data_IF_986713186093
#
_entry.id   IF_986713186093
#
_cell.length_a   1.000
_cell.length_b   1.000
_cell.length_c   1.000
_cell.angle_alpha   90.00
_cell.angle_beta   90.00
_cell.angle_gamma   90.00
#
_symmetry.space_group_name_H-M   'P 1'
#
loop_
_entity.id
_entity.type
_entity.pdbx_description
1 polymer ?
#
# COMPACT_ATOMS: atom_id res chain seq x y z
N UNK A 1 35.88 88.30 16.62
CA UNK A 1 36.01 88.66 15.70
C UNK A 1 36.58 87.35 14.87
N UNK A 2 36.02 86.90 13.48
CA UNK A 2 36.57 85.80 12.65
C UNK A 2 37.56 84.52 12.75
N UNK A 3 36.82 83.26 12.33
CA UNK A 3 36.96 82.87 10.95
C UNK A 3 37.69 82.80 10.59
N UNK A 4 38.39 81.78 10.06
CA UNK A 4 38.30 81.28 8.64
C UNK A 4 39.54 80.15 9.15
N UNK A 5 38.85 78.47 8.83
CA UNK A 5 39.84 77.36 7.92
C UNK A 5 38.46 76.96 6.97
N UNK A 6 38.69 76.72 5.90
CA UNK A 6 37.81 76.60 5.19
C UNK A 6 37.84 74.70 4.84
N UNK A 7 37.10 74.56 4.47
CA UNK A 7 36.42 72.68 3.48
C UNK A 7 37.09 72.63 2.45
N UNK A 8 37.63 71.26 2.38
CA UNK A 8 37.72 70.86 1.13
C UNK A 8 38.48 69.27 0.99
N UNK A 9 37.04 68.60 0.26
CA UNK A 9 36.96 67.03 -0.47
C UNK A 9 38.24 66.33 -0.47
N UNK A 10 38.39 65.10 0.20
CA UNK A 10 38.23 63.62 -0.47
C UNK A 10 38.50 63.48 -1.65
N UNK A 11 40.21 62.62 -1.42
CA UNK A 11 40.39 61.47 -2.03
C UNK A 11 41.07 60.04 -1.29
N UNK A 12 40.07 59.14 -0.72
CA UNK A 12 40.53 57.79 -0.18
C UNK A 12 39.98 56.37 -0.71
N UNK A 13 41.22 55.77 -1.16
CA UNK A 13 40.50 54.49 -1.72
C UNK A 13 39.44 53.90 -1.01
N UNK A 14 38.95 53.37 -1.63
CA UNK A 14 38.24 51.92 -1.26
C UNK A 14 39.01 50.70 -0.56
N UNK A 15 39.23 49.85 0.25
CA UNK A 15 39.48 48.82 1.35
C UNK A 15 38.39 48.13 1.72
N UNK A 16 37.63 47.66 1.30
CA UNK A 16 36.60 46.33 1.97
C UNK A 16 36.34 45.78 1.32
N UNK A 17 37.54 45.01 1.60
CA UNK A 17 37.94 43.37 1.13
C UNK A 17 37.37 42.18 2.61
N UNK A 18 37.10 42.60 3.66
CA UNK A 18 37.27 42.02 4.99
C UNK A 18 35.83 41.67 5.19
N UNK A 19 34.93 41.73 5.03
CA UNK A 19 33.29 41.45 5.31
C UNK A 19 32.39 40.47 4.40
N UNK A 20 33.18 39.38 3.63
CA UNK A 20 32.49 38.55 2.65
C UNK A 20 33.28 37.60 3.50
N UNK A 21 34.08 37.40 3.92
CA UNK A 21 34.77 35.92 4.39
C UNK A 21 34.23 35.63 5.82
N UNK A 22 33.39 35.95 6.01
CA UNK A 22 32.95 35.77 7.51
C UNK A 22 31.36 35.33 7.36
N UNK A 23 30.62 34.93 6.29
CA UNK A 23 29.23 34.53 5.51
C UNK A 23 29.43 33.06 4.91
N UNK A 24 30.38 32.72 4.47
CA UNK A 24 31.09 31.56 3.63
C UNK A 24 31.18 30.72 4.96
N UNK A 25 31.20 30.75 6.02
CA UNK A 25 30.97 29.18 7.10
C UNK A 25 30.13 28.63 7.04
N UNK A 26 29.80 27.90 5.60
CA UNK A 26 28.89 26.83 5.49
C UNK A 26 29.23 25.82 6.74
N UNK A 27 28.91 25.37 7.67
CA UNK A 27 28.96 24.55 8.45
C UNK A 27 29.30 23.55 8.11
N UNK A 28 30.81 23.05 8.50
CA UNK A 28 31.77 21.88 7.80
C UNK A 28 30.97 20.51 7.83
N UNK A 29 29.82 20.02 7.63
CA UNK A 29 29.66 18.98 7.10
C UNK A 29 30.44 18.16 6.39
N UNK A 30 31.78 17.80 7.33
CA UNK A 30 32.18 16.67 6.93
C UNK A 30 31.65 15.65 7.72
N UNK A 31 30.10 15.70 7.16
CA UNK A 31 29.46 14.15 7.27
C UNK A 31 30.22 12.95 7.13
N UNK A 32 30.79 12.51 7.56
CA UNK A 32 31.26 11.34 7.04
C UNK A 32 30.60 10.20 6.22
N UNK A 33 30.33 10.52 4.41
CA UNK A 33 29.50 9.93 3.75
C UNK A 33 29.72 8.76 3.48
N UNK A 34 30.43 7.87 4.53
CA UNK A 34 31.02 6.15 4.26
C UNK A 34 29.85 5.95 4.93
N UNK A 35 28.92 5.27 4.01
CA UNK A 35 27.74 4.31 3.86
C UNK A 35 28.94 2.99 5.02
N UNK A 36 28.86 2.36 5.55
CA UNK A 36 30.04 1.28 5.86
C UNK A 36 29.06 0.02 4.74
N UNK A 37 30.11 -0.38 3.99
CA UNK A 37 29.80 -1.48 3.35
C UNK A 37 29.34 -2.97 3.57
N UNK A 38 29.27 -3.24 4.77
CA UNK A 38 28.00 -3.76 5.19
C UNK A 38 27.10 -3.69 4.97
N UNK A 39 26.32 -2.60 5.47
CA UNK A 39 25.10 -1.91 5.08
C UNK A 39 25.01 -2.05 4.29
N UNK A 40 25.28 -1.85 2.64
CA UNK A 40 25.57 -1.85 1.32
C UNK A 40 25.15 -3.18 1.02
N UNK A 41 25.94 -4.49 1.78
CA UNK A 41 26.03 -5.46 1.43
C UNK A 41 24.60 -6.45 1.57
N UNK A 42 24.51 -5.78 2.91
CA UNK A 42 22.98 -6.13 3.85
C UNK A 42 21.76 -5.53 2.99
N UNK A 43 21.78 -4.22 3.04
CA UNK A 43 20.31 -3.88 1.14
C UNK A 43 20.48 -5.01 0.15
N UNK A 44 21.54 -5.07 -0.18
CA UNK A 44 21.44 -6.00 -1.75
C UNK A 44 20.92 -7.33 -1.44
N UNK A 45 21.55 -7.66 0.06
CA UNK A 45 20.89 -9.34 0.22
C UNK A 45 19.30 -9.18 0.82
N UNK A 46 19.01 -8.30 1.45
CA UNK A 46 17.93 -8.14 1.58
C UNK A 46 16.72 -8.02 0.54
N UNK A 47 17.27 -7.26 -0.65
CA UNK A 47 16.38 -6.83 -1.66
C UNK A 47 16.66 -8.36 -2.52
N UNK A 48 17.46 -8.95 -2.26
CA UNK A 48 17.46 -9.92 -3.06
C UNK A 48 16.33 -11.50 -2.46
N UNK A 49 16.57 -11.24 -1.04
CA UNK A 49 15.52 -11.72 -0.28
C UNK A 49 14.15 -11.31 -0.52
N UNK A 50 14.17 -10.17 -0.17
CA UNK A 50 12.38 -9.50 -0.81
C UNK A 50 12.13 -10.12 -2.32
N UNK A 51 13.01 -9.76 -3.23
CA UNK A 51 12.38 -10.04 -4.62
C UNK A 51 12.29 -11.49 -4.71
N UNK A 52 12.59 -12.46 -4.38
CA UNK A 52 12.95 -14.06 -4.35
C UNK A 52 11.68 -14.50 -3.15
N UNK A 53 10.96 -13.86 -2.18
CA UNK A 53 9.94 -13.69 -1.27
C UNK A 53 8.34 -13.46 -1.70
N UNK A 54 8.56 -12.35 -2.68
CA UNK A 54 7.65 -11.61 -3.19
C UNK A 54 6.82 -12.56 -4.65
N UNK A 55 8.34 -13.17 -5.30
CA UNK A 55 7.66 -13.87 -6.24
C UNK A 55 7.28 -15.36 -5.37
N UNK A 56 8.31 -15.95 -4.82
CA UNK A 56 7.77 -16.91 -4.03
C UNK A 56 6.02 -16.93 -3.26
N UNK A 57 5.65 -16.22 -2.56
CA UNK A 57 4.09 -15.71 -2.40
C UNK A 57 3.20 -15.35 -3.49
N UNK A 58 3.75 -14.90 -4.59
CA UNK A 58 2.66 -15.12 -5.82
C UNK A 58 2.68 -16.26 -6.05
N UNK A 59 3.50 -16.98 -6.52
CA UNK A 59 3.47 -18.37 -7.14
C UNK A 59 2.69 -19.01 -5.83
N UNK A 60 2.26 -18.97 -3.94
CA UNK A 60 1.85 -19.47 -3.97
C UNK A 60 0.23 -18.86 -3.84
N UNK A 61 0.17 -17.50 -3.85
CA UNK A 61 -0.86 -17.43 -4.39
C UNK A 61 -1.64 -17.30 -5.52
N UNK A 62 -0.87 -17.93 -6.89
CA UNK A 62 -1.74 -18.37 -7.76
C UNK A 62 -1.64 -19.87 -7.79
N UNK A 63 -1.34 -20.45 -7.14
CA UNK A 63 -1.28 -21.95 -6.56
C UNK A 63 -2.55 -22.86 -5.86
N UNK A 64 -3.05 -21.45 -5.30
CA UNK A 64 -4.13 -21.55 -3.60
C UNK A 64 -5.21 -21.07 -5.30
N UNK A 65 -5.27 -20.07 -5.71
CA UNK A 65 -6.40 -19.47 -6.87
C UNK A 65 -6.75 -20.75 -7.83
N UNK A 66 -5.55 -21.13 -8.36
CA UNK A 66 -5.79 -22.23 -8.87
C UNK A 66 -7.17 -24.03 -8.45
N UNK A 67 -5.81 -23.92 -7.58
CA UNK A 67 -6.69 -25.22 -6.61
C UNK A 67 -7.92 -24.82 -6.33
N UNK A 68 -8.28 -23.79 -5.94
CA UNK A 68 -10.11 -23.19 -5.53
C UNK A 68 -10.87 -22.77 -6.61
N UNK A 69 -10.12 -22.38 -7.31
CA UNK A 69 -11.05 -21.30 -8.54
C UNK A 69 -10.98 -22.45 -9.63
N UNK A 70 -10.01 -23.10 -10.33
CA UNK A 70 -9.80 -23.88 -11.35
C UNK A 70 -8.79 -22.86 -12.46
N UNK A 71 -8.75 -21.72 -12.32
CA UNK A 71 -8.46 -20.55 -12.89
C UNK A 71 -6.95 -19.71 -12.77
N UNK A 72 -6.37 -19.18 -13.21
CA UNK A 72 -5.25 -18.56 -12.93
C UNK A 72 -5.70 -17.38 -12.51
N UNK A 73 -6.56 -16.21 -12.92
CA UNK A 73 -7.27 -15.22 -12.19
C UNK A 73 -8.97 -15.25 -12.29
N UNK A 74 -9.09 -15.85 -11.35
CA UNK A 74 -10.73 -15.84 -11.59
C UNK A 74 -11.70 -14.56 -11.54
N UNK A 75 -11.33 -13.31 -11.48
CA UNK A 75 -11.82 -11.97 -11.47
C UNK A 75 -12.22 -12.14 -13.11
N UNK A 76 -11.00 -12.38 -13.58
CA UNK A 76 -11.15 -12.04 -14.81
C UNK A 76 -12.40 -13.33 -15.59
N UNK A 77 -12.31 -14.63 -15.35
CA UNK A 77 -13.43 -15.16 -15.59
C UNK A 77 -14.68 -15.20 -15.48
N UNK A 78 -15.43 -14.09 -14.80
CA UNK A 78 -16.91 -13.68 -14.15
C UNK A 78 -17.86 -14.74 -13.74
N UNK A 79 -18.17 -15.34 -14.36
CA UNK A 79 -19.82 -16.45 -14.01
C UNK A 79 -19.14 -18.02 -14.10
N UNK A 80 -17.62 -18.11 -14.76
CA UNK A 80 -17.17 -19.84 -14.89
C UNK A 80 -17.22 -20.18 -14.41
N UNK A 81 -17.59 -21.76 -14.55
CA UNK A 81 -17.39 -22.77 -13.85
C UNK A 81 -16.53 -23.40 -13.88
N UNK A 82 -16.33 -23.96 -12.09
CA UNK A 82 -14.81 -24.93 -11.60
C UNK A 82 -14.79 -25.56 -13.19
N UNK A 83 -13.68 -26.06 -13.74
CA UNK A 83 -13.50 -27.10 -14.45
C UNK A 83 -13.59 -28.17 -14.43
N UNK A 84 -12.95 -28.60 -12.90
CA UNK A 84 -12.95 -30.36 -12.69
C UNK A 84 -14.07 -30.64 -11.69
N UNK A 85 -14.47 -29.48 -11.37
CA UNK A 85 -16.28 -29.52 -10.86
C UNK A 85 -17.54 -29.06 -11.51
N UNK A 86 -17.85 -29.00 -12.79
CA UNK A 86 -18.79 -27.86 -13.20
C UNK A 86 -20.26 -28.46 -12.87
N UNK A 87 -20.67 -29.24 -12.47
CA UNK A 87 -21.91 -29.54 -12.15
C UNK A 87 -22.54 -28.59 -10.79
N UNK A 88 -21.19 -28.01 -10.50
CA UNK A 88 -21.44 -26.63 -9.36
C UNK A 88 -21.96 -25.35 -10.06
N UNK A 89 -21.54 -25.40 -11.00
CA UNK A 89 -21.63 -23.85 -11.97
C UNK A 89 -20.94 -22.87 -11.20
N UNK A 90 -21.82 -21.72 -10.80
CA UNK A 90 -21.23 -20.48 -10.13
C UNK A 90 -21.28 -20.86 -8.67
N UNK A 91 -21.91 -22.11 -8.24
CA UNK A 91 -22.02 -21.93 -6.76
C UNK A 91 -21.19 -22.08 -5.85
N UNK A 92 -19.92 -22.61 -6.52
CA UNK A 92 -18.44 -23.13 -6.27
C UNK A 92 -18.25 -21.76 -5.22
N UNK A 93 -18.22 -20.54 -5.91
CA UNK A 93 -17.89 -19.35 -5.52
C UNK A 93 -18.56 -19.31 -3.79
N UNK A 94 -19.67 -19.72 -3.60
CA UNK A 94 -19.81 -19.33 -2.22
C UNK A 94 -19.55 -20.39 -1.09
N UNK A 95 -18.92 -21.76 -1.83
CA UNK A 95 -18.29 -22.69 -0.76
C UNK A 95 -16.68 -22.63 -0.59
N UNK A 96 -15.92 -22.09 -1.73
CA UNK A 96 -14.47 -21.75 -1.52
C UNK A 96 -14.26 -20.82 -0.39
N UNK A 97 -14.47 -19.57 -0.29
CA UNK A 97 -14.29 -18.77 0.69
C UNK A 97 -14.37 -19.42 2.68
N UNK A 98 -15.33 -20.28 2.67
CA UNK A 98 -15.88 -20.88 4.17
C UNK A 98 -14.55 -21.90 4.09
N UNK A 99 -14.60 -22.50 2.95
CA UNK A 99 -13.61 -23.74 2.67
C UNK A 99 -11.72 -22.72 3.21
N UNK A 100 -11.36 -21.96 2.36
CA UNK A 100 -9.98 -21.59 2.78
C UNK A 100 -10.48 -21.18 3.82
N UNK A 101 -10.95 -20.22 4.55
CA UNK A 101 -11.51 -20.31 6.16
C UNK A 101 -11.33 -21.35 7.28
N UNK A 102 -11.46 -22.21 6.68
CA UNK A 102 -11.28 -23.60 7.53
C UNK A 102 -10.16 -23.62 7.46
N UNK A 103 -9.24 -23.77 6.76
CA UNK A 103 -7.81 -23.98 6.47
C UNK A 103 -6.83 -22.67 7.58
N UNK A 104 -6.83 -21.73 7.05
CA UNK A 104 -6.11 -20.66 7.53
C UNK A 104 -6.63 -20.35 8.78
N UNK A 105 -8.19 -19.92 9.45
CA UNK A 105 -8.52 -20.18 10.44
C UNK A 105 -7.71 -20.76 11.93
N UNK A 106 -7.88 -22.27 11.41
CA UNK A 106 -6.85 -22.74 12.38
C UNK A 106 -5.54 -22.51 12.79
N UNK A 107 -5.01 -22.73 11.10
CA UNK A 107 -3.41 -22.06 11.24
C UNK A 107 -3.01 -20.71 11.68
N UNK A 108 -3.70 -19.62 11.82
CA UNK A 108 -3.65 -18.31 12.41
C UNK A 108 -3.57 -18.45 13.88
N UNK A 109 -4.98 -19.16 14.51
CA UNK A 109 -4.73 -19.08 15.90
C UNK A 109 -4.12 -20.10 16.45
N UNK A 110 -3.16 -21.14 16.16
CA UNK A 110 -2.74 -22.01 16.15
C UNK A 110 -0.82 -21.42 16.44
N UNK A 111 -0.87 -21.07 15.40
CA UNK A 111 0.70 -20.69 14.60
C UNK A 111 1.16 -19.00 14.92
N UNK A 112 0.12 -18.21 14.80
CA UNK A 112 0.63 -17.23 15.00
C UNK A 112 -0.63 -15.69 15.19
N UNK A 113 -1.66 -15.39 16.40
CA UNK A 113 -2.68 -14.68 16.14
C UNK A 113 -2.44 -13.36 15.31
N UNK A 114 -0.70 -12.76 15.54
CA UNK A 114 -0.34 -11.30 14.61
C UNK A 114 -0.72 -11.61 12.99
N UNK A 115 -0.77 -12.88 13.18
CA UNK A 115 -0.91 -13.19 10.90
C UNK A 115 -2.61 -12.77 10.80
N UNK A 116 -3.21 -12.08 11.35
CA UNK A 116 -4.56 -11.94 10.75
C UNK A 116 -4.64 -10.16 10.57
N UNK A 117 -5.00 -9.62 9.81
CA UNK A 117 -5.38 -8.66 8.85
C UNK A 117 -4.52 -8.05 8.46
N UNK A 118 -4.08 -6.76 8.13
CA UNK A 118 -3.55 -6.03 7.35
C UNK A 118 -2.31 -6.10 6.66
N UNK A 119 -1.37 -6.68 7.49
CA UNK A 119 -0.10 -6.85 7.83
C UNK A 119 1.19 -5.39 7.92
N UNK A 120 0.85 -4.39 7.00
CA UNK A 120 1.57 -3.41 7.17
C UNK A 120 1.53 -2.75 8.63
N UNK A 121 0.49 -2.55 9.47
CA UNK A 121 0.42 -1.29 11.04
C UNK A 121 1.05 -2.73 11.59
N UNK A 122 1.54 -4.42 11.40
CA UNK A 122 2.37 -5.06 12.55
C UNK A 122 3.62 -4.71 11.92
N UNK A 123 4.37 -4.31 10.72
CA UNK A 123 5.40 -3.72 10.42
C UNK A 123 5.89 -2.43 11.39
N UNK A 124 4.53 -1.01 11.11
CA UNK A 124 5.05 0.10 12.07
C UNK A 124 5.13 -0.16 12.60
N UNK A 125 4.01 -0.73 13.38
CA UNK A 125 4.20 -1.30 15.35
C UNK A 125 5.57 -1.95 15.46
N UNK A 126 6.44 -2.92 14.51
CA UNK A 126 7.23 -3.63 14.97
C UNK A 126 8.94 -2.58 14.90
N UNK A 127 8.60 -1.34 14.11
CA UNK A 127 9.38 -0.37 14.22
C UNK A 127 9.41 0.83 14.55
N UNK A 128 8.51 0.92 15.95
CA UNK A 128 8.07 1.76 16.69
C UNK A 128 8.31 1.41 17.44
N UNK A 129 7.94 0.14 18.14
CA UNK A 129 7.86 -0.36 19.54
C UNK A 129 8.95 -1.35 19.93
N UNK A 130 9.47 -2.19 18.74
CA UNK A 130 10.02 -2.97 18.87
C UNK A 130 11.25 -3.19 18.05
N UNK A 131 12.30 -2.23 18.04
CA UNK A 131 13.39 -1.78 17.78
C UNK A 131 13.65 -1.91 16.08
N UNK A 132 12.35 -2.84 15.47
CA UNK A 132 12.75 -3.83 14.42
C UNK A 132 12.79 -4.73 14.26
N UNK A 133 12.30 -5.71 15.29
CA UNK A 133 12.36 -6.84 15.91
C UNK A 133 11.07 -7.68 15.28
N UNK A 134 11.64 -8.63 13.95
CA UNK A 134 9.82 -9.45 13.82
C UNK A 134 10.05 -11.22 13.53
N UNK A 135 9.36 -11.75 14.58
CA UNK A 135 9.16 -13.14 14.48
C UNK A 135 9.41 -13.66 13.05
N UNK A 136 10.20 -14.78 12.80
CA UNK A 136 9.87 -15.34 11.58
C UNK A 136 8.80 -16.30 11.18
N UNK A 137 8.72 -17.01 12.27
CA UNK A 137 7.42 -18.00 12.58
C UNK A 137 6.12 -16.82 12.08
N UNK A 138 5.89 -16.07 12.20
CA UNK A 138 5.00 -15.35 12.16
C UNK A 138 4.77 -14.62 10.52
N UNK A 139 5.97 -14.66 10.00
CA UNK A 139 6.05 -14.14 8.37
C UNK A 139 5.22 -16.01 7.87
N UNK A 140 6.22 -16.84 7.84
CA UNK A 140 5.62 -18.05 7.29
C UNK A 140 4.16 -18.19 7.61
N UNK A 141 3.72 -18.05 8.77
CA UNK A 141 2.33 -18.14 8.77
C UNK A 141 1.02 -17.32 8.04
N UNK A 142 1.49 -15.72 7.94
CA UNK A 142 0.99 -15.04 7.58
C UNK A 142 0.97 -15.47 5.90
N UNK A 143 2.36 -15.65 5.16
CA UNK A 143 2.45 -15.57 4.06
C UNK A 143 1.40 -16.98 3.64
N UNK A 144 1.40 -18.23 4.02
CA UNK A 144 0.50 -19.18 3.82
C UNK A 144 -1.27 -18.47 4.23
N UNK A 145 -1.39 -18.14 5.18
CA UNK A 145 -2.80 -18.01 5.69
C UNK A 145 -3.22 -16.77 4.67
N UNK A 146 -2.50 -15.52 4.40
CA UNK A 146 -2.68 -14.69 3.15
C UNK A 146 -2.39 -15.13 1.73
N UNK A 147 -2.07 -16.43 1.72
CA UNK A 147 -1.99 -16.94 0.19
C UNK A 147 -3.12 -17.82 -0.30
N UNK A 148 -3.77 -18.30 1.03
CA UNK A 148 -5.01 -19.22 1.33
C UNK A 148 -6.19 -18.39 0.99
N UNK A 149 -6.14 -17.49 2.06
CA UNK A 149 -7.11 -16.29 2.36
C UNK A 149 -7.41 -15.59 0.41
N UNK A 150 -6.73 -15.49 -0.06
CA UNK A 150 -6.48 -14.41 -1.68
C UNK A 150 -6.96 -15.66 -2.64
N UNK A 151 -6.24 -17.10 -2.55
CA UNK A 151 -6.76 -17.95 -2.91
C UNK A 151 -7.94 -18.52 -2.78
N UNK A 152 -8.17 -18.85 -1.81
CA UNK A 152 -9.83 -18.83 -1.61
C UNK A 152 -11.22 -17.60 -2.06
N UNK A 153 -10.60 -16.62 -2.03
CA UNK A 153 -11.42 -15.69 -3.34
C UNK A 153 -11.28 -14.39 -2.06
N UNK A 154 -10.50 -14.21 -1.12
CA UNK A 154 -10.38 -13.22 -0.15
C UNK A 154 -10.36 -11.64 -0.83
N UNK A 155 -11.30 -10.78 -0.82
CA UNK A 155 -11.04 -9.40 -1.13
C UNK A 155 -9.84 -8.84 -0.28
N UNK A 156 -8.69 -9.38 -0.86
CA UNK A 156 -7.89 -8.21 -0.22
C UNK A 156 -6.15 -8.16 -1.23
N UNK A 157 -5.42 -7.35 -0.64
CA UNK A 157 -4.22 -7.20 -1.17
C UNK A 157 -3.22 -8.31 -0.88
N UNK A 158 -2.02 -8.32 -1.90
CA UNK A 158 -0.89 -9.10 -1.69
C UNK A 158 0.42 -8.20 -0.92
N UNK A 159 0.00 -7.09 -1.03
CA UNK A 159 0.71 -6.16 -0.44
C UNK A 159 1.45 -6.22 1.11
N UNK A 160 0.66 -6.08 1.64
CA UNK A 160 0.55 -6.33 3.24
C UNK A 160 1.49 -7.48 3.57
N UNK A 161 1.44 -8.86 3.55
CA UNK A 161 2.06 -9.89 3.37
C UNK A 161 3.75 -9.82 3.02
N UNK A 162 3.90 -9.06 1.62
CA UNK A 162 4.72 -9.23 0.47
C UNK A 162 5.63 -8.06 1.76
N UNK A 163 5.23 -6.99 2.32
CA UNK A 163 6.01 -5.90 3.31
C UNK A 163 6.19 -6.15 4.14
N UNK A 164 5.39 -7.20 5.12
CA UNK A 164 6.21 -8.30 6.17
C UNK A 164 7.14 -9.11 6.05
N UNK A 165 6.85 -10.06 5.14
CA UNK A 165 7.93 -10.79 4.36
C UNK A 165 9.40 -10.22 4.08
N UNK A 166 9.55 -9.32 3.75
CA UNK A 166 10.65 -8.17 3.20
C UNK A 166 11.36 -7.66 4.12
N UNK A 167 10.53 -7.18 5.01
CA UNK A 167 10.42 -6.56 6.64
C UNK A 167 11.09 -7.78 7.14
N UNK A 168 10.75 -8.43 7.33
CA UNK A 168 11.46 -9.27 8.73
C UNK A 168 12.86 -9.82 8.13
N UNK A 169 12.84 -10.78 6.79
CA UNK A 169 13.98 -10.58 6.24
C UNK A 169 15.03 -9.94 6.72
N UNK A 170 14.94 -8.12 6.30
CA UNK A 170 15.28 -7.29 6.83
C UNK A 170 15.92 -7.95 8.38
N UNK A 171 14.89 -8.17 9.08
CA UNK A 171 14.70 -8.13 10.48
C UNK A 171 15.73 -8.85 10.61
N UNK A 172 15.98 -10.19 10.30
CA UNK A 172 16.80 -11.15 10.64
C UNK A 172 17.92 -11.04 10.12
N UNK A 173 18.50 -10.58 8.84
CA UNK A 173 19.91 -10.09 8.77
C UNK A 173 20.35 -9.67 9.26
N UNK A 174 19.27 -7.99 9.76
CA UNK A 174 20.18 -7.09 10.72
C UNK A 174 20.67 -7.58 12.07
N UNK A 175 19.43 -8.51 12.96
CA UNK A 175 20.19 -9.45 13.81
C UNK A 175 21.15 -10.35 13.91
N UNK A 176 21.50 -10.94 12.73
CA UNK A 176 22.30 -12.02 12.50
C UNK A 176 23.81 -11.22 12.60
N UNK A 177 23.65 -9.92 11.77
CA UNK A 177 24.22 -8.67 11.67
C UNK A 177 24.91 -7.97 13.43
N UNK A 178 24.30 -8.31 14.01
CA UNK A 178 24.41 -7.49 15.31
C UNK A 178 23.99 -5.70 15.26
N UNK A 179 23.09 -5.33 14.06
CA UNK A 179 22.49 -4.13 14.60
C UNK A 179 21.56 -3.56 15.25
N UNK A 180 22.22 -2.35 15.96
CA UNK A 180 21.83 -1.41 16.75
C UNK A 180 20.35 -1.53 16.04
N UNK A 181 19.70 -0.78 17.16
CA UNK A 181 18.11 -0.77 16.94
C UNK A 181 17.68 0.32 15.82
N UNK A 182 18.46 1.79 15.61
CA UNK A 182 18.41 2.28 14.54
C UNK A 182 18.73 1.81 13.07
N UNK A 183 19.83 1.08 12.94
CA UNK A 183 19.95 0.68 11.77
C UNK A 183 19.13 -0.65 11.32
N UNK A 184 18.84 -1.77 12.29
CA UNK A 184 17.55 -2.77 12.38
C UNK A 184 16.47 -2.18 12.08
N UNK A 185 16.15 -0.99 12.40
CA UNK A 185 14.71 -0.31 11.81
C UNK A 185 15.04 -0.17 9.80
N UNK A 186 15.88 0.37 9.79
CA UNK A 186 16.02 0.73 8.28
C UNK A 186 16.57 -0.56 7.70
N UNK A 187 16.94 -1.40 7.75
CA UNK A 187 16.84 -2.45 7.30
C UNK A 187 15.85 -3.43 7.25
N UNK A 188 14.82 -3.09 8.01
CA UNK A 188 13.58 -3.31 8.35
C UNK A 188 12.56 -2.64 7.04
N UNK A 189 12.78 -1.25 7.08
CA UNK A 189 12.58 -0.90 5.53
C UNK A 189 13.19 -0.53 4.35
N UNK A 190 14.03 -1.22 4.44
CA UNK A 190 14.91 -2.08 3.02
C UNK A 190 13.69 -3.10 2.55
N UNK A 191 13.87 -3.80 3.64
CA UNK A 191 13.13 -5.26 3.48
C UNK A 191 11.44 -4.90 2.73
N UNK A 192 10.92 -3.25 3.64
CA UNK A 192 9.84 -3.53 2.80
C UNK A 192 9.49 -3.03 1.35
N UNK A 193 10.82 -1.67 1.24
CA UNK A 193 11.11 -1.18 -0.30
C UNK A 193 10.81 -2.50 -0.97
N UNK A 194 12.13 -3.43 -0.98
CA UNK A 194 11.97 -4.24 -1.69
C UNK A 194 10.86 -5.38 -2.09
N UNK A 195 10.26 -5.35 -1.20
CA UNK A 195 8.78 -5.97 -1.05
C UNK A 195 7.62 -5.72 -1.70
N UNK A 196 7.17 -4.17 -1.68
CA UNK A 196 6.61 -3.01 -2.18
C UNK A 196 7.36 -3.44 -4.27
N UNK A 197 8.83 -3.22 -4.42
CA UNK A 197 8.96 -2.98 -5.28
C UNK A 197 9.03 -4.13 -6.37
N UNK A 198 8.92 -5.27 -5.69
CA UNK A 198 8.89 -6.53 -6.40
C UNK A 198 7.95 -6.93 -6.37
N UNK A 199 6.75 -6.71 -6.08
CA UNK A 199 5.53 -6.87 -6.42
C UNK A 199 4.26 -5.88 -7.44
N UNK A 200 4.73 -4.70 -7.40
CA UNK A 200 4.24 -3.89 -8.37
C UNK A 200 5.44 -3.42 -9.83
N UNK A 201 6.73 -3.87 -9.21
CA UNK A 201 7.62 -3.59 -10.75
C UNK A 201 8.18 -1.84 -10.31
N UNK A 202 7.90 -1.81 -8.97
CA UNK A 202 7.79 -0.20 -8.77
C UNK A 202 8.76 0.40 -7.51
N UNK A 203 10.11 0.35 -8.57
CA UNK A 203 11.31 0.96 -7.41
C UNK A 203 11.14 1.77 -6.49
N UNK A 204 10.89 3.34 -7.17
CA UNK A 204 10.81 4.77 -6.68
C UNK A 204 9.83 3.95 -5.27
N UNK A 205 8.49 3.76 -5.75
CA UNK A 205 7.45 3.72 -4.88
C UNK A 205 7.50 2.83 -3.60
N UNK A 206 8.65 1.80 -3.93
CA UNK A 206 8.76 1.04 -2.57
C UNK A 206 9.84 2.01 -1.74
N UNK A 207 10.66 3.00 -1.98
CA UNK A 207 11.46 3.95 -1.29
C UNK A 207 10.42 4.58 -0.63
N UNK A 208 9.59 5.46 -1.51
CA UNK A 208 9.10 6.21 -0.57
C UNK A 208 7.87 5.94 0.07
N UNK A 209 7.18 4.39 -0.08
CA UNK A 209 6.36 3.89 0.73
C UNK A 209 7.12 3.67 2.33
N UNK A 210 8.72 3.19 1.91
CA UNK A 210 9.31 2.87 3.44
C UNK A 210 9.54 3.63 4.18
N UNK A 211 9.72 5.27 3.39
CA UNK A 211 10.43 6.54 3.83
C UNK A 211 8.89 7.14 4.87
N UNK A 212 7.91 7.15 4.08
CA UNK A 212 6.75 7.53 4.21
C UNK A 212 5.69 7.16 5.42
N UNK A 213 5.54 6.24 5.16
CA UNK A 213 4.77 4.69 6.21
C UNK A 213 5.86 4.28 6.92
N UNK A 214 6.87 3.82 6.76
CA UNK A 214 7.34 2.50 8.09
C UNK A 214 7.67 3.49 8.45
N UNK A 215 8.92 4.27 8.02
CA UNK A 215 10.12 5.12 9.02
C UNK A 215 9.88 6.65 9.76
N UNK A 216 8.66 7.29 8.43
CA UNK A 216 7.99 8.66 8.96
C UNK A 216 9.22 9.65 8.87
N UNK A 217 10.52 9.40 8.03
CA UNK A 217 11.44 10.13 8.08
C UNK A 217 12.27 10.63 6.73
N UNK A 218 12.51 11.11 6.18
CA UNK A 218 13.20 11.83 5.03
C UNK A 218 14.80 12.18 4.71
N UNK A 219 15.42 11.06 5.15
CA UNK A 219 17.30 11.22 5.36
C UNK A 219 17.54 10.39 3.63
N UNK A 220 18.79 11.69 3.70
CA UNK A 220 19.23 11.42 2.41
C UNK A 220 20.20 9.71 2.57
N UNK A 221 20.80 9.64 3.36
CA UNK A 221 21.75 8.10 4.01
C UNK A 221 20.52 7.23 3.93
N UNK A 222 19.57 7.22 4.32
CA UNK A 222 18.19 6.05 4.12
C UNK A 222 17.89 5.95 2.66
N UNK A 223 17.65 7.06 2.29
CA UNK A 223 16.90 7.18 0.26
C UNK A 223 18.28 5.64 -0.20
N UNK A 224 19.34 5.99 -0.29
CA UNK A 224 20.29 5.50 -0.89
C UNK A 224 20.28 3.74 -0.52
N UNK A 225 20.32 3.55 0.71
CA UNK A 225 19.83 1.80 1.02
C UNK A 225 18.80 1.28 0.69
N UNK A 226 17.69 1.90 0.89
CA UNK A 226 16.49 1.73 -0.05
C UNK A 226 16.13 1.18 -1.27
N UNK A 227 16.77 2.43 -1.79
CA UNK A 227 16.89 2.28 -3.60
C UNK A 227 17.91 0.96 -4.09
N UNK A 228 18.66 0.71 -3.40
CA UNK A 228 19.35 -0.42 -3.36
C UNK A 228 18.95 -1.66 -3.40
N UNK A 229 18.01 -1.83 -2.27
CA UNK A 229 17.41 -2.83 -2.11
C UNK A 229 16.18 -3.00 -2.93
N UNK A 230 15.21 -1.70 -2.95
CA UNK A 230 14.38 -1.60 -3.78
C UNK A 230 14.59 -2.55 -5.28
N UNK A 231 15.56 -1.60 -6.09
CA UNK A 231 15.95 -1.58 -7.27
C UNK A 231 16.67 -3.17 -7.68
N UNK A 232 17.08 -3.82 -6.47
CA UNK A 232 17.78 -5.49 -6.60
C UNK A 232 16.63 -6.19 -6.59
N UNK A 233 15.23 -5.87 -5.73
CA UNK A 233 14.50 -6.63 -5.59
C UNK A 233 13.31 -6.51 -6.69
N UNK A 234 13.12 -5.59 -7.53
CA UNK A 234 12.73 -5.10 -8.76
C UNK A 234 13.48 -5.98 -10.33
N UNK A 235 14.64 -5.64 -10.42
CA UNK A 235 15.63 -6.68 -11.35
C UNK A 235 14.75 -7.89 -11.09
N UNK A 236 15.36 -8.29 -10.01
CA UNK A 236 15.08 -9.76 -9.66
C UNK A 236 14.05 -10.26 -9.88
N UNK A 237 12.63 -9.68 -9.38
CA UNK A 237 11.19 -9.66 -10.18
C UNK A 237 11.17 -9.80 -11.31
N UNK A 238 11.51 -8.99 -12.13
CA UNK A 238 11.42 -8.57 -13.81
C UNK A 238 11.95 -10.09 -14.53
N UNK A 239 12.86 -9.84 -13.85
CA UNK A 239 13.75 -11.40 -14.35
C UNK A 239 12.73 -12.68 -14.31
N UNK A 240 11.99 -12.73 -13.01
CA UNK A 240 11.83 -13.99 -12.77
C UNK A 240 10.41 -14.26 -13.13
N UNK A 241 9.11 -13.29 -13.00
CA UNK A 241 7.98 -12.79 -13.04
C UNK A 241 7.79 -12.01 -15.01
N UNK A 242 8.47 -11.27 -15.12
CA UNK A 242 8.11 -10.37 -16.52
C UNK A 242 8.17 -8.64 -15.80
N UNK A 243 8.67 -7.90 -17.18
CA UNK A 243 9.20 -6.16 -16.61
C UNK A 243 7.90 -5.20 -17.07
N UNK A 244 6.77 -6.14 -17.91
CA UNK A 244 5.50 -5.23 -17.90
C UNK A 244 5.04 -4.15 -16.59
N UNK A 245 4.38 -3.65 -17.20
CA UNK A 245 3.74 -2.65 -16.82
C UNK A 245 2.39 -2.99 -16.12
N UNK A 246 2.07 -2.74 -14.99
CA UNK A 246 0.85 -2.73 -14.69
C UNK A 246 -0.81 -3.04 -15.64
N UNK A 247 -0.34 -1.04 -15.83
CA UNK A 247 -1.59 -0.83 -16.48
C UNK A 247 -0.54 -0.58 -18.34
N UNK A 248 -1.42 -0.84 -18.96
CA UNK A 248 -1.00 -0.29 -20.38
C UNK A 248 -1.85 0.54 -20.34
N UNK A 249 -1.70 1.39 -20.62
CA UNK A 249 -2.98 2.74 -21.02
C UNK A 249 -2.35 3.77 -22.38
N UNK A 250 -3.77 4.21 -22.99
CA UNK A 250 -3.32 4.74 -24.35
C UNK A 250 -2.82 6.05 -23.57
N UNK A 251 -1.47 6.89 -24.26
CA UNK A 251 -1.69 8.29 -23.77
C UNK A 251 -2.70 9.52 -23.33
N UNK A 252 -2.21 9.98 -22.27
CA UNK A 252 -3.64 11.16 -22.03
C UNK A 252 -2.66 12.01 -22.01
N UNK A 253 -3.44 13.00 -22.36
CA UNK A 253 -3.06 14.48 -22.45
C UNK A 253 -4.25 15.49 -21.77
N UNK A 254 -4.06 16.32 -21.21
CA UNK A 254 -4.68 17.51 -20.15
C UNK A 254 -4.66 18.62 -21.34
N UNK A 255 -5.98 18.77 -22.18
CA UNK A 255 -5.72 19.50 -23.13
C UNK A 255 -6.37 20.46 -22.40
N UNK A 256 -7.41 20.95 -21.70
CA UNK A 256 -8.03 22.00 -21.14
C UNK A 256 -7.88 22.31 -19.67
N UNK A 257 -7.19 23.38 -19.45
CA UNK A 257 -6.68 23.92 -18.07
C UNK A 257 -8.12 23.63 -16.90
N UNK A 258 -9.26 23.73 -17.40
CA UNK A 258 -10.64 23.75 -16.71
C UNK A 258 -10.71 22.53 -16.16
N UNK A 259 -9.79 21.26 -16.72
CA UNK A 259 -9.77 19.86 -16.71
C UNK A 259 -9.33 19.74 -14.61
N UNK A 260 -7.97 20.62 -15.13
CA UNK A 260 -7.51 20.66 -13.16
C UNK A 260 -8.95 21.09 -12.05
N UNK A 261 -9.54 21.54 -12.53
CA UNK A 261 -10.74 21.89 -11.67
C UNK A 261 -11.74 20.32 -11.44
N UNK A 262 -11.50 19.68 -12.03
CA UNK A 262 -12.52 18.05 -12.38
C UNK A 262 -11.77 17.47 -11.58
N UNK A 263 -10.39 17.31 -11.86
CA UNK A 263 -9.19 16.28 -11.36
C UNK A 263 -9.08 17.09 -9.53
N UNK A 264 -9.32 18.36 -9.35
CA UNK A 264 -9.67 18.83 -7.88
C UNK A 264 -11.14 18.29 -7.15
N UNK A 265 -12.40 18.08 -8.03
CA UNK A 265 -13.06 17.61 -7.52
C UNK A 265 -13.44 16.30 -7.13
N UNK A 266 -12.21 15.83 -8.00
CA UNK A 266 -12.43 14.18 -8.16
C UNK A 266 -11.57 13.97 -6.46
N UNK A 267 -10.33 15.03 -6.60
CA UNK A 267 -9.65 14.51 -5.24
C UNK A 267 -10.25 14.63 -4.23
N UNK A 268 -11.08 15.60 -3.78
CA UNK A 268 -12.15 16.19 -2.79
C UNK A 268 -13.16 15.18 -2.39
N UNK A 269 -13.68 14.26 -3.26
CA UNK A 269 -14.62 13.40 -3.05
C UNK A 269 -14.03 11.93 -3.04
N UNK A 270 -12.85 11.88 -3.50
CA UNK A 270 -11.71 9.97 -3.29
C UNK A 270 -11.65 10.57 -1.66
N UNK A 271 -11.17 11.84 -0.79
CA UNK A 271 -10.49 11.83 0.39
C UNK A 271 -11.74 11.09 0.99
N UNK A 272 -13.16 11.88 0.89
CA UNK A 272 -14.45 11.32 1.61
C UNK A 272 -14.92 9.58 1.31
N UNK A 273 -13.97 9.31 0.15
CA UNK A 273 -14.25 7.62 -0.33
C UNK A 273 -13.23 7.14 0.56
N UNK A 274 -12.37 7.55 0.61
CA UNK A 274 -10.96 6.40 1.31
C UNK A 274 -11.09 6.64 2.74
N UNK A 275 -11.82 8.01 3.49
CA UNK A 275 -12.10 8.02 4.65
C UNK A 275 -13.06 7.03 5.15
N UNK A 276 -14.06 6.79 4.30
CA UNK A 276 -15.64 5.50 4.21
C UNK A 276 -14.94 4.91 4.06
N UNK A 277 -13.77 4.03 3.17
CA UNK A 277 -13.78 2.54 3.68
C UNK A 277 -12.70 2.26 5.10
N UNK A 278 -11.70 3.37 5.52
CA UNK A 278 -11.29 2.94 6.67
C UNK A 278 -12.44 2.95 7.48
N UNK A 279 -13.36 3.87 7.34
CA UNK A 279 -14.57 3.68 8.56
C UNK A 279 -15.02 2.31 8.68
N UNK A 280 -15.86 2.25 7.37
CA UNK A 280 -16.23 0.84 6.97
C UNK A 280 -15.85 -0.37 7.35
N UNK A 281 -14.35 -0.40 6.98
CA UNK A 281 -13.30 -1.62 7.41
C UNK A 281 -13.46 -1.89 8.88
N UNK A 282 -13.15 -0.79 10.18
CA UNK A 282 -13.56 -0.91 11.35
C UNK A 282 -14.43 -1.10 11.72
N UNK A 283 -15.98 -0.77 11.22
CA UNK A 283 -16.90 -0.99 11.85
C UNK A 283 -17.50 -2.18 11.45
N UNK A 284 -17.37 -3.11 10.61
CA UNK A 284 -17.29 -4.32 10.38
C UNK A 284 -16.42 -5.65 11.14
N UNK A 285 -15.05 -4.73 11.47
CA UNK A 285 -14.25 -5.43 12.04
C UNK A 285 -14.67 -5.83 13.76
N UNK A 286 -15.29 -4.77 14.09
CA UNK A 286 -16.11 -4.50 15.13
C UNK A 286 -17.37 -5.14 15.52
N UNK A 287 -18.29 -4.84 14.54
CA UNK A 287 -19.57 -5.83 14.10
C UNK A 287 -19.53 -7.24 14.43
N UNK A 288 -18.55 -7.82 13.97
CA UNK A 288 -18.17 -8.92 13.54
C UNK A 288 -17.71 -9.34 14.84
N UNK A 289 -16.82 -8.98 15.24
CA UNK A 289 -16.24 -9.19 17.05
C UNK A 289 -17.13 -9.31 18.51
N UNK A 290 -17.97 -8.02 17.83
CA UNK A 290 -19.37 -8.30 18.84
C UNK A 290 -20.65 -9.41 18.95
N UNK A 291 -20.83 -9.14 17.12
CA UNK A 291 -21.51 -10.85 17.19
C UNK A 291 -21.23 -11.78 17.40
N UNK A 292 -19.83 -12.68 17.22
CA UNK A 292 -18.84 -13.80 17.04
C UNK A 292 -19.16 -14.24 18.50
N UNK A 293 -19.36 -15.29 18.73
CA UNK A 293 -19.47 -15.92 20.12
C UNK A 293 -18.90 -17.01 20.20
N UNK A 294 -18.22 -17.92 18.91
CA UNK A 294 -17.75 -19.17 18.59
C UNK A 294 -16.35 -19.64 19.06
N UNK A 295 -15.77 -20.80 18.67
CA UNK A 295 -14.71 -20.52 18.07
C UNK A 295 -13.71 -19.82 17.56
N UNK A 296 -12.44 -18.84 17.87
CA UNK A 296 -11.81 -17.68 16.67
C UNK A 296 -11.38 -18.08 15.59
N UNK A 297 -11.35 -19.50 15.28
CA UNK A 297 -10.52 -20.53 14.01
C UNK A 297 -11.81 -20.61 13.47
N UNK A 298 -13.42 -20.68 13.62
CA UNK A 298 -14.71 -21.03 12.63
C UNK A 298 -14.85 -19.84 12.28
N UNK A 299 -14.68 -18.76 13.09
CA UNK A 299 -14.90 -17.45 12.01
C UNK A 299 -14.73 -17.13 10.94
N UNK A 300 -14.14 -17.32 10.62
CA UNK A 300 -13.41 -16.75 9.09
C UNK A 300 -14.43 -17.68 7.74
N UNK A 301 -14.50 -19.47 8.52
CA UNK A 301 -15.31 -19.93 7.45
C UNK A 301 -17.02 -19.76 7.96
N UNK A 302 -17.36 -19.29 8.78
CA UNK A 302 -18.63 -19.06 8.90
C UNK A 302 -19.17 -17.03 8.02
N UNK A 303 -17.81 -16.36 8.75
CA UNK A 303 -18.28 -15.18 7.78
C UNK A 303 -18.01 -15.33 5.97
N UNK A 304 -16.73 -16.40 5.91
CA UNK A 304 -16.55 -16.96 4.53
C UNK A 304 -18.00 -17.07 3.88
N UNK A 305 -18.79 -17.89 4.03
CA UNK A 305 -20.67 -17.57 3.40
C UNK A 305 -21.04 -16.51 3.49
N UNK A 306 -21.22 -15.23 3.88
CA UNK A 306 -21.23 -13.94 3.43
C UNK A 306 -20.04 -13.48 2.35
N UNK A 307 -19.17 -13.93 2.45
CA UNK A 307 -18.12 -13.23 1.55
C UNK A 307 -18.49 -14.18 0.15
N UNK A 308 -18.99 -15.56 -0.07
CA UNK A 308 -18.76 -16.22 -1.05
C UNK A 308 -20.60 -15.61 -1.43
N UNK A 309 -21.50 -15.28 -0.57
CA UNK A 309 -22.43 -15.08 -1.54
C UNK A 309 -22.18 -13.43 -2.10
N UNK A 310 -21.51 -12.83 -1.77
CA UNK A 310 -20.78 -11.58 -2.49
C UNK A 310 -19.75 -11.48 -3.36
N UNK A 311 -19.34 -12.78 -3.51
CA UNK A 311 -18.72 -13.38 -4.84
C UNK A 311 -19.46 -13.66 -5.86
N UNK A 312 -20.69 -14.52 -5.50
CA UNK A 312 -22.07 -15.02 -6.03
C UNK A 312 -22.41 -13.90 -7.37
N UNK A 313 -22.35 -12.65 -6.62
CA UNK A 313 -23.25 -11.70 -7.02
C UNK A 313 -22.40 -10.70 -7.79
N UNK A 314 -21.25 -10.46 -7.58
CA UNK A 314 -20.10 -10.11 -7.98
C UNK A 314 -18.57 -10.41 -7.99
N UNK A 315 -18.12 -11.55 -9.14
CA UNK A 315 -17.39 -12.39 -8.84
C UNK A 315 -16.27 -11.51 -9.15
N UNK A 316 -15.99 -10.54 -9.98
CA UNK A 316 -14.79 -9.76 -10.05
C UNK A 316 -14.22 -8.96 -9.10
N UNK A 317 -15.12 -8.98 -7.45
CA UNK A 317 -14.17 -9.17 -6.17
C UNK A 317 -13.23 -10.17 -5.96
N UNK A 318 -13.10 -11.52 -6.39
CA UNK A 318 -12.68 -12.61 -5.65
C UNK A 318 -11.10 -12.31 -5.90
N UNK A 319 -10.10 -12.33 -5.10
CA UNK A 319 -9.31 -12.54 -4.52
C UNK A 319 -8.62 -10.35 -4.93
N UNK A 320 -7.89 -10.63 -5.68
CA UNK A 320 -7.50 -8.92 -5.66
C UNK A 320 -8.14 -8.22 -6.28
N UNK A 321 -8.41 -8.75 -7.44
CA UNK A 321 -9.54 -8.10 -8.65
C UNK A 321 -8.89 -7.05 -9.43
N UNK A 322 -7.19 -7.78 -10.04
CA UNK A 322 -6.32 -6.41 -10.81
C UNK A 322 -7.23 -6.55 -12.04
N UNK A 323 -7.99 -7.51 -13.02
CA UNK A 323 -8.66 -7.54 -13.97
C UNK A 323 -9.96 -6.67 -13.89
N UNK A 324 -10.74 -6.41 -13.21
CA UNK A 324 -12.01 -5.83 -13.09
C UNK A 324 -11.46 -4.22 -12.85
N UNK A 325 -10.37 -4.31 -11.97
CA UNK A 325 -9.43 -2.88 -12.16
C UNK A 325 -8.92 -2.06 -13.21
N UNK A 326 -8.46 -2.66 -13.90
CA UNK A 326 -8.11 -2.87 -15.65
C UNK A 326 -9.06 -2.30 -16.73
N UNK A 327 -10.33 -3.30 -16.60
CA UNK A 327 -11.47 -3.29 -17.42
C UNK A 327 -12.33 -1.56 -16.93
N UNK A 328 -12.43 -1.35 -15.72
CA UNK A 328 -12.79 -0.16 -15.34
C UNK A 328 -12.01 0.96 -15.81
N UNK A 329 -11.08 1.32 -15.51
CA UNK A 329 -9.88 2.42 -16.62
C UNK A 329 -10.03 2.11 -17.83
N UNK A 330 -10.37 1.29 -18.41
CA UNK A 330 -10.18 0.77 -20.20
C UNK A 330 -11.83 1.05 -20.71
N UNK A 331 -12.77 1.54 -19.59
CA UNK A 331 -13.93 1.73 -19.87
C UNK A 331 -14.50 0.49 -20.53
N UNK A 332 -14.57 -0.67 -19.84
CA UNK A 332 -15.20 -1.47 -20.28
C UNK A 332 -16.73 -1.92 -19.73
N UNK A 333 -16.80 -0.92 -18.42
CA UNK A 333 -18.22 -1.00 -17.45
C UNK A 333 -18.93 -0.11 -17.57
N UNK A 334 -19.84 -0.23 -17.48
CA UNK A 334 -21.27 0.75 -17.10
C UNK A 334 -21.37 1.56 -15.72
N UNK A 335 -21.83 2.97 -15.93
CA UNK A 335 -21.51 3.79 -14.69
C UNK A 335 -22.27 2.69 -13.51
N UNK A 336 -23.39 2.43 -13.54
CA UNK A 336 -24.28 1.60 -12.73
C UNK A 336 -23.13 0.39 -11.45
N UNK A 337 -22.68 -0.06 -12.64
CA UNK A 337 -21.62 -1.56 -12.02
C UNK A 337 -20.52 -0.81 -11.75
N UNK A 338 -19.77 0.24 -12.42
CA UNK A 338 -18.53 0.81 -11.49
C UNK A 338 -19.33 1.40 -9.37
N UNK A 339 -20.17 1.67 -9.79
CA UNK A 339 -21.18 2.43 -8.52
C UNK A 339 -20.86 0.77 -7.44
N UNK A 340 -21.74 -0.40 -8.45
CA UNK A 340 -21.78 -1.47 -7.17
C UNK A 340 -20.20 -2.43 -7.13
N UNK A 341 -19.50 -2.14 -8.22
CA UNK A 341 -17.98 -2.88 -7.41
C UNK A 341 -17.46 -1.63 -6.36
N UNK A 342 -18.07 -0.52 -6.33
CA UNK A 342 -17.35 0.33 -5.08
C UNK A 342 -17.45 -0.04 -4.04
N UNK A 343 -19.29 -0.06 -3.87
CA UNK A 343 -19.76 -0.53 -2.54
C UNK A 343 -19.56 -2.01 -2.45
N UNK A 344 -19.48 -2.93 -3.33
CA UNK A 344 -18.90 -4.40 -3.46
C UNK A 344 -17.44 -4.67 -2.66
N UNK A 345 -16.03 -3.86 -3.79
CA UNK A 345 -15.17 -3.86 -3.31
C UNK A 345 -14.99 -3.57 -1.53
N UNK A 346 -15.54 -2.34 -1.45
CA UNK A 346 -15.58 -2.24 0.26
C UNK A 346 -16.20 -2.91 1.04
N UNK A 347 -17.08 -3.24 1.11
CA UNK A 347 -18.02 -4.59 1.42
C UNK A 347 -17.04 -5.93 1.49
N UNK A 348 -16.50 -6.65 0.59
CA UNK A 348 -15.88 -7.53 0.32
C UNK A 348 -14.35 -7.47 1.11
N UNK A 349 -14.08 -6.29 1.04
CA UNK A 349 -12.63 -6.38 1.86
C UNK A 349 -12.97 -5.95 3.00
N UNK A 350 -13.58 -5.24 3.50
CA UNK A 350 -14.39 -5.45 4.95
C UNK A 350 -14.73 -6.48 5.63
N UNK A 351 -15.53 -7.11 5.11
CA UNK A 351 -15.76 -8.37 5.68
C UNK A 351 -14.30 -9.44 5.53
N UNK A 352 -13.63 -9.31 4.36
CA UNK A 352 -12.65 -10.65 4.58
C UNK A 352 -12.19 -10.53 5.12
N UNK A 353 -11.42 -9.52 6.29
CA UNK A 353 -10.48 -8.90 7.25
C UNK A 353 -11.32 -8.89 8.76
N UNK A 354 -12.41 -8.56 8.74
CA UNK A 354 -13.61 -8.62 9.82
C UNK A 354 -13.83 -10.15 10.66
N UNK A 355 -13.63 -10.88 9.57
CA UNK A 355 -13.81 -11.93 9.67
C UNK A 355 -12.66 -12.78 10.07
N UNK A 356 -11.45 -12.30 10.56
CA UNK A 356 -10.43 -12.80 10.34
C UNK A 356 -9.29 -13.32 9.90
N UNK A 357 -9.55 -12.45 8.25
CA UNK A 357 -8.84 -13.25 7.11
C UNK A 357 -7.03 -12.22 6.87
N UNK A 358 -6.53 -12.43 6.05
CA UNK A 358 -5.52 -12.21 6.14
C UNK A 358 -4.84 -11.68 4.37
N UNK A 359 -3.98 -9.86 4.80
CA UNK A 359 -3.75 -9.71 3.30
C UNK A 359 -3.84 -8.14 3.55
N UNK A 360 -3.73 -7.60 2.98
CA UNK A 360 -3.22 -6.01 2.59
C UNK A 360 -4.46 -5.51 2.51
N UNK A 361 -4.85 -4.10 2.65
CA UNK A 361 -5.92 -3.20 2.23
C UNK A 361 -5.18 -2.17 1.00
N UNK A 362 -3.44 -1.81 0.85
CA UNK A 362 -3.50 -1.39 -0.33
C UNK A 362 -3.92 -1.54 -1.53
N UNK A 363 -4.03 -2.78 -2.50
CA UNK A 363 -4.55 -3.19 -3.92
C UNK A 363 -6.70 -2.63 -3.66
N UNK A 364 -6.68 -3.04 -2.38
CA UNK A 364 -8.56 -2.26 -2.56
C UNK A 364 -8.25 -1.13 -2.86
N UNK A 365 -7.33 -0.12 -1.82
CA UNK A 365 -7.39 1.49 -2.14
C UNK A 365 -7.39 1.75 -3.79
N UNK A 366 -6.33 1.46 -4.03
CA UNK A 366 -6.05 1.17 -5.96
C UNK A 366 -7.56 0.88 -6.05
N UNK A 367 -7.65 -0.02 -6.18
CA UNK A 367 -9.07 -0.72 -7.30
C UNK A 367 -10.43 0.26 -6.98
N UNK A 368 -10.55 0.72 -5.63
CA UNK A 368 -11.91 1.97 -4.97
C UNK A 368 -11.44 2.81 -5.98
N UNK A 369 -10.19 3.52 -6.15
CA UNK A 369 -10.25 4.80 -7.18
C UNK A 369 -10.42 4.45 -8.09
N UNK A 370 -9.79 3.35 -8.43
CA UNK A 370 -9.99 2.96 -10.31
C UNK A 370 -11.67 3.29 -10.56
N UNK A 371 -12.19 2.42 -9.99
CA UNK A 371 -13.17 2.68 -10.35
C UNK A 371 -14.36 3.99 -9.76
N UNK A 372 -13.90 4.72 -9.01
CA UNK A 372 -14.43 5.88 -8.46
C UNK A 372 -14.31 6.81 -9.40
N UNK A 373 -12.99 7.49 -9.99
CA UNK A 373 -12.73 7.65 -10.71
C UNK A 373 -13.04 7.60 -12.13
N UNK A 374 -13.28 6.29 -12.30
CA UNK A 374 -13.80 6.19 -13.79
C UNK A 374 -15.11 6.34 -13.76
N UNK A 375 -15.97 6.40 -12.78
CA UNK A 375 -17.09 6.46 -12.77
C UNK A 375 -17.42 8.30 -12.38
N UNK A 376 -16.77 8.69 -11.85
CA UNK A 376 -16.76 10.33 -12.14
C UNK A 376 -16.42 10.87 -13.63
N UNK A 377 -15.58 10.34 -14.17
CA UNK A 377 -14.89 10.72 -15.22
C UNK A 377 -16.35 10.18 -16.50
N UNK A 378 -16.93 8.93 -16.38
CA UNK A 378 -18.01 8.90 -17.04
C UNK A 378 -19.48 10.20 -16.82
N UNK A 379 -19.48 10.38 -15.79
CA UNK A 379 -20.48 11.36 -15.48
C UNK A 379 -20.19 13.04 -16.14
N UNK A 380 -18.85 12.93 -15.68
CA UNK A 380 -18.52 14.57 -16.24
C UNK A 380 -18.63 14.36 -17.75
N UNK A 381 -17.83 13.60 -18.48
CA UNK A 381 -17.71 13.43 -20.10
C UNK A 381 -19.65 13.30 -20.28
N UNK A 382 -20.39 12.81 -19.75
CA UNK A 382 -21.54 12.91 -20.30
C UNK A 382 -22.50 14.38 -19.92
N UNK A 383 -22.22 15.10 -18.99
CA UNK A 383 -22.67 16.57 -18.37
C UNK A 383 -21.99 17.38 -19.01
N UNK A 384 -20.45 17.54 -19.23
CA UNK A 384 -19.77 18.41 -19.85
C UNK A 384 -18.49 17.72 -21.12
N UNK A 385 -18.88 17.14 -22.32
CA UNK A 385 -18.01 16.26 -23.49
C UNK A 385 -16.63 17.37 -23.45
N UNK A 386 -17.08 18.54 -23.82
CA UNK A 386 -16.13 19.21 -24.35
C UNK A 386 -15.09 19.78 -23.50
N UNK A 387 -15.24 19.72 -21.83
CA UNK A 387 -14.06 19.70 -20.81
C UNK A 387 -13.98 18.43 -20.43
N UNK A 388 -14.52 17.42 -20.56
CA UNK A 388 -13.87 16.21 -20.01
C UNK A 388 -13.25 15.49 -20.88
N UNK A 389 -11.47 15.17 -20.21
CA UNK A 389 -10.91 13.87 -20.79
C UNK A 389 -11.61 12.51 -20.72
N UNK A 390 -10.98 11.42 -21.17
CA UNK A 390 -11.38 10.34 -21.37
C UNK A 390 -11.00 9.73 -19.64
N UNK A 391 -12.50 9.13 -19.43
CA UNK A 391 -12.66 8.06 -18.48
C UNK A 391 -11.50 7.56 -17.65
N UNK A 392 -10.70 6.86 -18.35
CA UNK A 392 -9.91 6.55 -17.73
C UNK A 392 -8.53 7.24 -17.39
N UNK A 393 -8.15 8.47 -17.70
CA UNK A 393 -7.93 9.84 -17.00
C UNK A 393 -8.19 9.84 -15.53
N UNK A 394 -9.41 10.34 -15.30
CA UNK A 394 -10.05 9.96 -14.18
C UNK A 394 -10.02 8.67 -13.01
N UNK A 395 -9.91 7.74 -13.37
CA UNK A 395 -9.74 6.39 -12.91
C UNK A 395 -8.23 6.41 -12.73
N UNK A 396 -6.89 6.65 -13.21
CA UNK A 396 -5.42 6.64 -12.62
C UNK A 396 -5.40 8.21 -11.46
N UNK A 397 -6.05 9.32 -12.21
CA UNK A 397 -5.84 10.10 -10.67
C UNK A 397 -6.98 9.72 -9.68
N UNK A 398 -7.98 9.40 -9.65
CA UNK A 398 -8.74 8.23 -8.62
C UNK A 398 -8.25 7.55 -7.84
N UNK A 399 -7.62 6.17 -8.64
CA UNK A 399 -6.40 5.69 -7.69
C UNK A 399 -5.51 6.06 -6.82
N UNK A 400 -4.70 6.66 -6.82
CA UNK A 400 -4.00 7.71 -6.29
C UNK A 400 -4.26 8.05 -5.42
N UNK A 401 -5.43 9.40 -5.56
CA UNK A 401 -6.43 10.27 -4.37
C UNK A 401 -7.38 9.12 -3.43
N UNK A 402 -7.63 8.13 -3.84
CA UNK A 402 -8.52 7.13 -2.72
C UNK A 402 -7.32 6.84 -1.69
N UNK A 403 -6.17 5.90 -2.26
CA UNK A 403 -5.34 5.21 -1.15
C UNK A 403 -4.61 6.45 -1.06
N UNK A 404 -4.55 8.00 -1.35
CA UNK A 404 -3.95 8.54 -0.29
C UNK A 404 -5.37 9.33 0.50
N UNK A 405 -6.32 9.22 0.23
CA UNK A 405 -7.68 9.30 1.39
C UNK A 405 -7.09 8.31 2.38
N UNK A 406 -7.29 7.10 1.99
CA UNK A 406 -7.21 6.17 3.32
C UNK A 406 -5.90 6.37 4.20
N UNK A 407 -4.49 6.62 3.82
CA UNK A 407 -3.48 6.23 4.44
C UNK A 407 -2.71 7.36 4.46
N UNK A 408 -3.22 8.51 3.95
CA UNK A 408 -2.49 9.85 3.87
C UNK A 408 -0.67 9.88 3.84
N UNK A 409 -0.61 8.94 2.56
CA UNK A 409 0.76 9.27 2.40
C UNK A 409 0.81 9.59 0.62
N UNK A 410 0.65 10.75 0.99
CA UNK A 410 0.99 11.45 -0.92
C UNK A 410 1.80 11.09 -1.84
N UNK A 411 3.11 11.54 -0.93
CA UNK A 411 4.14 11.05 -1.95
C UNK A 411 3.81 9.66 -2.48
N UNK A 412 4.04 8.60 -1.68
CA UNK A 412 3.62 7.03 -2.00
C UNK A 412 2.83 7.14 -3.01
N UNK A 413 1.92 7.72 -2.61
CA UNK A 413 0.46 7.44 -3.88
C UNK A 413 1.13 8.33 -5.55
N UNK A 414 1.71 9.28 -5.26
CA UNK A 414 1.86 9.74 -6.52
C UNK A 414 2.97 9.10 -7.59
N UNK A 415 3.59 8.70 -6.55
CA UNK A 415 5.02 7.48 -7.11
C UNK A 415 4.34 6.11 -7.70
N UNK A 416 3.55 5.91 -6.81
CA UNK A 416 2.95 4.27 -7.23
C UNK A 416 2.31 4.64 -9.06
N UNK A 417 1.58 5.56 -8.65
CA UNK A 417 0.65 5.52 -9.68
C UNK A 417 1.33 5.72 -10.97
N UNK A 418 2.05 6.79 -10.97
CA UNK A 418 3.08 6.86 -11.90
C UNK A 418 3.97 5.61 -12.73
N UNK A 419 4.71 4.74 -11.91
CA UNK A 419 5.60 3.62 -12.25
C UNK A 419 4.39 2.45 -12.19
N UNK A 420 3.20 2.56 -11.65
CA UNK A 420 2.56 1.31 -12.31
C UNK A 420 1.74 1.66 -14.16
N UNK A 421 1.40 2.94 -14.15
CA UNK A 421 0.79 3.34 -15.50
C UNK A 421 2.02 3.79 -16.43
N UNK A 422 3.07 4.09 -15.80
CA UNK A 422 4.06 4.65 -16.87
C UNK A 422 3.71 6.33 -17.34
N UNK A 423 2.41 6.79 -17.07
CA UNK A 423 1.67 8.12 -17.48
C UNK A 423 2.63 9.22 -16.44
N UNK A 424 2.91 10.09 -16.98
CA UNK A 424 3.46 11.19 -16.63
C UNK A 424 2.98 12.75 -17.11
N UNK A 425 2.35 12.36 -17.69
CA UNK A 425 1.00 13.69 -18.11
C UNK A 425 0.27 13.91 -17.48
N UNK A 426 -0.15 12.84 -16.19
CA UNK A 426 -1.40 12.80 -15.32
C UNK A 426 -0.17 13.20 -14.03
N UNK A 427 1.00 13.41 -14.28
CA UNK A 427 1.43 14.06 -12.84
C UNK A 427 1.04 14.81 -11.69
N UNK A 428 0.50 15.86 -12.72
CA UNK A 428 0.31 17.25 -11.92
C UNK A 428 -1.27 17.32 -11.90
N UNK A 429 -2.09 16.62 -12.42
CA UNK A 429 -3.77 16.53 -11.89
C UNK A 429 -3.84 15.27 -11.09
N UNK A 430 -2.76 14.01 -10.77
CA UNK A 430 -3.00 13.26 -9.33
C UNK A 430 -1.91 14.17 -8.54
N UNK A 431 -0.87 14.86 -8.38
CA UNK A 431 -0.76 15.46 -7.20
C UNK A 431 -1.32 16.43 -6.59
N UNK A 432 -2.17 16.91 -7.81
CA UNK A 432 -3.70 18.14 -6.96
C UNK A 432 -4.46 17.68 -6.04
N UNK A 433 -4.87 16.53 -7.05
CA UNK A 433 -6.29 15.38 -6.33
C UNK A 433 -5.88 14.87 -5.21
N UNK A 434 -4.28 14.26 -5.35
CA UNK A 434 -3.70 13.54 -4.21
C UNK A 434 -3.94 14.46 -2.78
N UNK A 435 -3.01 15.72 -3.23
CA UNK A 435 -3.16 16.86 -1.87
C UNK A 435 -4.61 17.03 -1.52
N UNK A 436 -5.38 17.07 -2.04
CA UNK A 436 -6.96 17.26 -1.82
C UNK A 436 -7.82 16.35 -1.27
N UNK A 437 -7.38 15.07 -1.68
CA UNK A 437 -7.83 13.73 -0.85
C UNK A 437 -7.37 13.70 0.92
N UNK A 438 -5.78 14.23 0.61
CA UNK A 438 -5.25 13.77 1.95
C UNK A 438 -5.80 15.27 3.05
N UNK A 439 -5.98 16.15 2.30
CA UNK A 439 -6.86 17.59 3.04
C UNK A 439 -8.24 16.91 4.03
N UNK A 440 -9.06 16.43 2.75
CA UNK A 440 -10.18 16.11 3.25
C UNK A 440 -9.79 15.18 4.30
N UNK A 441 -9.47 13.93 3.90
CA UNK A 441 -9.48 12.48 4.92
C UNK A 441 -8.87 13.10 6.31
N UNK A 442 -8.55 14.12 6.75
CA UNK A 442 -7.66 15.05 7.65
C UNK A 442 -8.48 15.56 8.83
N UNK A 443 -9.59 16.64 7.90
CA UNK A 443 -10.74 17.27 8.33
C UNK A 443 -12.19 16.06 8.44
N UNK A 444 -11.82 14.59 7.99
CA UNK A 444 -13.28 14.05 8.04
C UNK A 444 -12.85 12.85 8.86
N UNK A 445 -11.01 12.50 9.39
CA UNK A 445 -10.87 11.47 10.50
C UNK A 445 -9.61 11.84 11.13
N UNK A 446 -9.20 11.36 12.51
CA UNK A 446 -8.23 11.94 13.15
C UNK A 446 -6.76 11.06 12.81
N UNK A 447 -7.50 9.59 12.39
CA UNK A 447 -6.53 8.72 12.47
C UNK A 447 -6.93 7.92 10.32
N UNK A 448 -5.85 7.45 10.17
CA UNK A 448 -5.32 6.96 8.84
C UNK A 448 -6.25 5.33 8.99
N UNK A 449 -6.11 4.50 8.02
CA UNK A 449 -6.59 2.99 8.14
C UNK A 449 -5.37 2.33 8.95
N UNK A 450 -4.26 2.46 8.69
CA UNK A 450 -3.44 2.17 9.17
C UNK A 450 -2.84 2.38 10.54
N UNK A 451 -3.12 3.69 10.81
CA UNK A 451 -3.22 4.39 12.63
C UNK A 451 -4.26 3.87 13.28
N UNK A 452 -5.10 3.91 12.91
CA UNK A 452 -6.10 3.18 13.49
C UNK A 452 -5.75 1.96 14.16
N UNK A 453 -5.40 0.99 13.85
CA UNK A 453 -5.21 -0.62 14.18
C UNK A 453 -4.04 -0.47 14.98
N UNK A 454 -3.12 0.92 14.74
CA UNK A 454 -2.02 0.96 15.84
C UNK A 454 -2.56 1.27 17.24
N UNK A 455 -3.65 2.43 16.98
CA UNK A 455 -4.27 2.87 18.29
C UNK A 455 -4.72 1.86 18.99
N UNK A 456 -5.75 1.21 18.53
CA UNK A 456 -7.07 0.44 18.91
C UNK A 456 -5.76 -0.90 20.14
N UNK A 457 -4.63 -1.21 18.95
CA UNK A 457 -3.80 -2.63 19.97
C UNK A 457 -3.48 -1.95 21.00
N UNK A 458 -3.00 -0.40 21.22
CA UNK A 458 -2.35 0.01 22.29
C UNK A 458 -3.64 0.32 23.35
N UNK A 459 -4.68 0.62 22.73
CA UNK A 459 -5.95 0.74 23.61
C UNK A 459 -6.45 -1.09 24.97
N UNK A 460 -5.95 -1.90 24.12
CA UNK A 460 -5.89 -3.54 24.53
C UNK A 460 -4.71 -3.92 25.05
N UNK A 461 -4.21 -3.86 25.79
CA UNK A 461 -2.79 -3.94 26.29
C UNK A 461 -3.13 -6.11 26.80
N UNK A 462 -1.83 -6.49 25.96
CA UNK A 462 -2.03 -8.32 26.07
C UNK A 462 -2.29 -8.64 27.45
N UNK A 463 -3.55 -8.95 27.93
CA UNK A 463 -3.20 -9.65 29.24
C UNK A 463 -2.43 -10.73 29.60
N UNK A 464 -1.62 -10.98 28.64
CA UNK A 464 -1.21 -12.41 28.86
C UNK A 464 -0.53 -12.13 30.27
N UNK A 465 -0.28 -13.44 31.02
CA UNK A 465 0.23 -13.22 32.27
C UNK A 465 1.57 -13.44 32.32
N UNK A 466 2.31 -12.32 32.36
CA UNK A 466 3.94 -12.63 32.47
C UNK A 466 4.42 -13.97 33.21
N UNK A 467 5.49 -14.46 32.20
CA UNK A 467 5.83 -16.17 32.65
C UNK A 467 6.94 -16.06 34.02
N UNK A 468 6.11 -16.52 34.95
CA UNK A 468 6.49 -16.46 36.55
C UNK A 468 7.87 -16.36 36.78
N UNK A 469 8.72 -15.79 36.83
CA UNK A 469 9.87 -15.68 37.25
C UNK A 469 10.32 -16.80 37.94
N UNK A 470 10.81 -17.84 37.80
CA UNK A 470 11.68 -19.36 38.26
C UNK A 470 13.18 -18.59 38.96
N UNK A 471 12.63 -18.51 40.33
CA UNK A 471 13.76 -18.42 41.11
C UNK A 471 14.34 -19.80 41.80
#
# INVERSE_FOLDING_TARGET
MSHNVPMKFTHLRPDNRTSAARLLRLPNHSLSWRIPWGLLALALTIGVGSGLGAVAFRWLIDTFTLLFSGHEDYAAAGHAAHPYVPQLGMWFLLLVPPLGGLLYGPLIEKFANEARGHGVPEVMASVTHDGGRIAPRVVLVKSLASALCIGSGGSVGKEGPIVQIGSALGSVFGRLARMDGSRLRLLVACGAAGGIAATFNAPLAGVFFAMELILGEFTVRTFGLLVLSSATASVLSRVLVGGELFLTLPPFDVDHPAEYLLFAGVGVAAGAVGAGFARLLYLVEDTVARIWRGPEWLRPAAGGLLLGALLLALPQLYGVGYPALRNAIEGQYVLWFLLALLVGKMLATSLTLGIGGSGGVFAPSLFLGAVFGTACGMLMHSVAPALAGPAGAYGVVGMGAVFAGATRAPITATIVIVELTGEYALLLPLMLAVVLATGVSRLLSAETIYTMKLRRREAEPDLSPLPAARG
#
